data_IF_175356590996
#
_entry.id   IF_175356590996
#
_cell.length_a   1.000
_cell.length_b   1.000
_cell.length_c   1.000
_cell.angle_alpha   90.00
_cell.angle_beta   90.00
_cell.angle_gamma   90.00
#
_symmetry.space_group_name_H-M   'P 1'
#
loop_
_entity.id
_entity.type
_entity.pdbx_description
1 polymer ?
#
# COMPACT_ATOMS: atom_id res chain seq x y z
N UNK A 1 -25.76 17.50 -35.14
CA UNK A 1 -26.15 17.09 -33.69
C UNK A 1 -25.07 16.61 -33.66
N UNK A 2 -24.10 16.12 -32.94
CA UNK A 2 -22.83 15.63 -32.47
C UNK A 2 -23.34 14.58 -31.22
N UNK A 3 -23.64 13.24 -31.57
CA UNK A 3 -24.23 12.26 -30.50
C UNK A 3 -23.34 12.59 -29.77
N UNK A 4 -22.98 12.98 -27.97
CA UNK A 4 -22.72 13.40 -26.87
C UNK A 4 -22.61 11.73 -26.30
N UNK A 5 -21.48 10.72 -26.67
CA UNK A 5 -21.62 9.75 -25.50
C UNK A 5 -20.67 9.79 -24.23
N UNK A 6 -21.55 9.08 -23.27
CA UNK A 6 -21.11 9.24 -21.73
C UNK A 6 -19.96 8.06 -21.98
N UNK A 7 -18.68 8.26 -21.29
CA UNK A 7 -17.63 7.32 -21.09
C UNK A 7 -17.51 7.58 -19.60
N UNK A 8 -17.22 6.06 -18.95
CA UNK A 8 -17.32 5.41 -17.86
C UNK A 8 -15.93 5.63 -17.12
N UNK A 9 -15.72 5.19 -15.50
CA UNK A 9 -14.72 5.58 -14.71
C UNK A 9 -14.44 4.12 -14.47
N UNK A 10 -13.78 2.95 -15.14
CA UNK A 10 -13.46 1.96 -14.01
C UNK A 10 -12.30 2.09 -13.25
N UNK A 11 -12.60 1.83 -11.65
CA UNK A 11 -11.55 1.12 -11.18
C UNK A 11 -11.80 -0.59 -10.75
N UNK A 12 -11.30 -1.62 -11.35
CA UNK A 12 -11.68 -2.98 -11.13
C UNK A 12 -10.94 -3.14 -10.00
N UNK A 13 -11.54 -3.15 -8.64
CA UNK A 13 -11.01 -3.75 -7.84
C UNK A 13 -11.73 -5.31 -7.01
N UNK A 14 -10.90 -6.46 -7.46
CA UNK A 14 -11.32 -7.83 -6.70
C UNK A 14 -10.88 -8.07 -5.62
N UNK A 15 -11.88 -8.15 -4.73
CA UNK A 15 -11.68 -8.94 -3.21
C UNK A 15 -11.16 -9.96 -3.08
N UNK A 16 -10.24 -10.38 -3.11
CA UNK A 16 -9.40 -11.86 -2.46
C UNK A 16 -9.57 -12.12 -1.01
N UNK A 17 -10.33 -13.27 -1.09
CA UNK A 17 -10.92 -13.96 0.42
C UNK A 17 -9.25 -14.43 1.23
N UNK A 18 -8.50 -14.36 0.86
CA UNK A 18 -7.44 -14.80 1.86
C UNK A 18 -6.36 -13.66 2.69
N UNK A 19 -5.72 -13.96 3.81
CA UNK A 19 -5.04 -13.15 4.88
C UNK A 19 -3.40 -12.67 3.52
N UNK A 20 -3.70 -11.46 3.21
CA UNK A 20 -2.31 -10.92 2.58
C UNK A 20 -1.05 -11.22 3.19
N UNK A 21 -0.17 -12.18 2.56
CA UNK A 21 0.61 -12.15 2.99
C UNK A 21 1.52 -10.99 3.60
N UNK A 22 1.51 -10.27 2.98
CA UNK A 22 2.05 -8.84 3.64
C UNK A 22 1.78 -8.11 5.09
N UNK A 23 0.32 -8.75 4.67
CA UNK A 23 -0.06 -8.26 6.06
C UNK A 23 -0.26 -9.53 7.46
N UNK A 24 0.93 -10.63 7.14
CA UNK A 24 1.04 -11.69 8.05
C UNK A 24 2.54 -11.19 8.40
N UNK A 25 3.29 -10.70 7.41
CA UNK A 25 4.48 -10.43 7.26
C UNK A 25 4.19 -9.06 8.63
N UNK A 26 3.56 -7.93 8.32
CA UNK A 26 3.52 -6.41 9.19
C UNK A 26 3.20 -6.96 10.80
N UNK A 27 1.98 -8.36 10.54
CA UNK A 27 1.77 -8.99 11.96
C UNK A 27 2.49 -9.45 12.92
N UNK A 28 2.98 -9.97 12.49
CA UNK A 28 4.99 -11.11 12.31
C UNK A 28 5.46 -9.65 13.45
N UNK A 29 5.87 -8.97 12.12
CA UNK A 29 7.06 -8.03 12.73
C UNK A 29 6.68 -7.37 13.90
N UNK A 30 5.54 -6.82 14.42
CA UNK A 30 4.70 -6.21 15.43
C UNK A 30 4.86 -7.15 16.56
N UNK A 31 4.04 -8.68 16.33
CA UNK A 31 4.11 -9.70 17.59
C UNK A 31 5.78 -9.82 17.88
N UNK A 32 6.40 -10.36 17.07
CA UNK A 32 8.14 -10.21 17.40
C UNK A 32 8.83 -8.74 18.57
N UNK A 33 8.07 -7.83 18.05
CA UNK A 33 8.77 -6.37 18.79
C UNK A 33 8.73 -6.79 20.25
N UNK A 34 6.79 -6.80 20.06
CA UNK A 34 6.08 -6.43 21.35
C UNK A 34 6.91 -8.20 22.35
N UNK A 35 6.98 -9.04 21.76
CA UNK A 35 7.25 -10.78 22.78
C UNK A 35 8.76 -10.16 23.06
N UNK A 36 9.33 -10.11 22.08
CA UNK A 36 11.12 -9.61 22.40
C UNK A 36 11.22 -8.40 22.85
N UNK A 37 10.73 -7.09 23.36
CA UNK A 37 10.72 -6.41 24.57
C UNK A 37 10.74 -7.03 25.53
N UNK A 38 9.73 -7.86 25.99
CA UNK A 38 8.83 -8.10 27.13
C UNK A 38 10.12 -9.33 27.57
N UNK A 39 11.12 -10.52 26.85
CA UNK A 39 11.99 -10.68 26.85
C UNK A 39 13.03 -10.38 27.27
N UNK A 40 13.68 -9.30 26.83
CA UNK A 40 15.13 -8.38 27.23
C UNK A 40 14.81 -7.64 28.44
N UNK A 41 13.90 -7.26 28.88
CA UNK A 41 13.11 -6.31 30.45
C UNK A 41 13.32 -7.80 30.83
N UNK A 42 12.70 -8.77 30.78
CA UNK A 42 13.25 -9.79 31.57
C UNK A 42 14.38 -10.14 32.15
N UNK A 43 15.22 -9.56 30.93
CA UNK A 43 16.71 -10.70 30.96
C UNK A 43 17.67 -9.59 31.88
N UNK A 44 17.25 -8.52 31.49
CA UNK A 44 17.64 -7.18 32.39
C UNK A 44 17.50 -7.20 33.46
N UNK A 45 16.14 -7.59 34.51
CA UNK A 45 15.59 -8.14 35.26
C UNK A 45 16.69 -8.90 36.47
N UNK A 46 16.87 -10.17 35.44
CA UNK A 46 16.99 -11.13 36.20
C UNK A 46 18.61 -11.45 36.58
N UNK A 47 19.23 -10.65 35.04
CA UNK A 47 21.26 -10.32 35.22
C UNK A 47 21.57 -9.40 35.73
N UNK A 48 20.75 -8.38 36.06
CA UNK A 48 21.11 -7.45 36.70
C UNK A 48 21.98 -6.68 35.96
N UNK A 49 22.32 -7.09 34.32
CA UNK A 49 23.03 -6.40 33.69
C UNK A 49 22.61 -5.30 32.58
N UNK A 50 23.33 -4.46 31.93
CA UNK A 50 22.86 -4.04 30.80
C UNK A 50 23.32 -4.34 29.24
N UNK A 51 24.20 -5.67 29.44
CA UNK A 51 24.37 -6.15 28.27
C UNK A 51 23.29 -6.45 27.20
N UNK A 52 22.20 -6.95 27.86
CA UNK A 52 21.14 -7.61 27.45
C UNK A 52 20.22 -6.18 26.34
N UNK A 53 21.00 -4.30 26.19
CA UNK A 53 20.83 -3.96 25.69
C UNK A 53 20.78 -4.14 24.09
N UNK A 54 21.95 -4.65 23.84
CA UNK A 54 22.27 -4.74 22.38
C UNK A 54 20.85 -5.56 22.01
N UNK A 55 20.48 -6.79 22.16
CA UNK A 55 19.20 -7.36 22.01
C UNK A 55 18.24 -6.48 21.36
N UNK A 56 18.05 -5.40 22.14
CA UNK A 56 16.79 -3.96 21.50
C UNK A 56 17.70 -3.51 20.49
N UNK A 57 18.67 -3.74 19.55
CA UNK A 57 19.24 -3.29 18.28
C UNK A 57 18.88 -4.60 17.28
N UNK A 58 19.29 -5.79 18.08
CA UNK A 58 18.85 -6.85 17.17
C UNK A 58 17.52 -7.10 16.56
N UNK A 59 16.58 -6.73 17.71
CA UNK A 59 14.96 -7.15 17.58
C UNK A 59 14.63 -5.60 16.65
N UNK A 60 14.81 -4.55 16.92
CA UNK A 60 14.65 -3.42 15.59
C UNK A 60 15.12 -3.74 14.40
N UNK A 61 16.72 -4.09 14.26
CA UNK A 61 17.25 -4.99 12.66
C UNK A 61 15.73 -5.52 12.33
N UNK A 62 15.44 -7.17 13.20
CA UNK A 62 14.57 -8.13 12.93
C UNK A 62 13.11 -7.56 11.86
N UNK A 63 12.84 -6.32 12.56
CA UNK A 63 11.52 -5.41 12.56
C UNK A 63 11.64 -4.82 11.08
N UNK A 64 13.02 -3.90 11.06
CA UNK A 64 13.18 -3.18 10.00
C UNK A 64 13.06 -4.12 8.82
N UNK A 65 13.94 -5.48 8.92
CA UNK A 65 14.39 -6.70 7.52
C UNK A 65 12.53 -7.10 7.61
N UNK A 66 11.66 -7.69 8.10
CA UNK A 66 10.69 -7.85 7.84
C UNK A 66 9.89 -6.80 7.14
N UNK A 67 9.86 -5.75 7.86
CA UNK A 67 9.22 -4.58 7.20
C UNK A 67 9.54 -4.32 5.75
N UNK A 68 11.23 -4.51 5.42
CA UNK A 68 11.56 -4.07 3.67
C UNK A 68 10.82 -5.57 2.90
N UNK A 69 11.37 -6.57 3.75
CA UNK A 69 10.23 -7.97 3.54
C UNK A 69 8.98 -7.49 2.56
N UNK A 70 8.15 -7.44 3.29
CA UNK A 70 7.39 -6.61 3.00
C UNK A 70 6.38 -6.38 2.09
N UNK A 71 7.53 -4.90 2.15
CA UNK A 71 7.65 -3.83 0.94
C UNK A 71 8.06 -4.45 -0.39
N UNK A 72 9.17 -4.95 -0.19
CA UNK A 72 9.61 -5.72 -1.36
C UNK A 72 8.18 -7.23 -2.20
N UNK A 73 7.80 -7.38 -1.54
CA UNK A 73 6.30 -8.18 -1.76
C UNK A 73 5.45 -7.28 -2.65
N UNK A 74 5.04 -6.34 -2.05
CA UNK A 74 4.18 -5.25 -2.58
C UNK A 74 4.61 -4.55 -3.71
N UNK A 75 6.01 -4.27 -3.82
CA UNK A 75 6.52 -3.58 -4.97
C UNK A 75 6.15 -5.09 -6.39
N UNK A 76 6.85 -6.28 -5.64
CA UNK A 76 6.74 -6.93 -7.22
C UNK A 76 5.73 -7.74 -7.43
N UNK A 77 4.30 -7.58 -6.69
CA UNK A 77 2.84 -7.91 -7.13
C UNK A 77 2.67 -6.66 -7.76
N UNK A 78 2.84 -5.25 -7.50
CA UNK A 78 2.62 -4.19 -8.32
C UNK A 78 3.21 -4.11 -9.67
N UNK A 79 4.14 -4.69 -9.42
CA UNK A 79 5.10 -4.82 -10.83
C UNK A 79 4.60 -6.12 -11.83
N UNK A 80 4.08 -6.52 -11.20
CA UNK A 80 3.62 -8.19 -12.02
C UNK A 80 1.57 -7.75 -11.89
N UNK A 81 0.99 -6.71 -11.42
CA UNK A 81 -0.19 -6.40 -12.05
C UNK A 81 -0.91 -6.93 -11.30
N UNK A 82 -0.52 -7.05 -9.88
CA UNK A 82 -1.14 -8.34 -8.77
C UNK A 82 -1.99 -7.30 -7.81
N UNK A 83 -2.78 -7.55 -7.38
CA UNK A 83 -3.75 -6.75 -6.19
C UNK A 83 -2.65 -6.97 -5.02
N UNK A 84 -2.07 -6.07 -4.27
CA UNK A 84 -1.38 -5.88 -2.95
C UNK A 84 -2.21 -5.50 -1.64
N UNK A 85 -1.91 -5.59 0.17
CA UNK A 85 -2.71 -5.45 0.57
C UNK A 85 -1.46 -4.03 1.21
N UNK A 86 -2.09 -2.87 2.15
CA UNK A 86 -1.52 -1.87 2.70
C UNK A 86 -0.76 -0.76 1.58
N UNK A 87 -0.31 0.04 2.48
CA UNK A 87 0.31 0.86 1.36
C UNK A 87 1.85 0.93 1.00
N UNK A 88 2.25 1.06 -0.29
CA UNK A 88 3.72 1.05 -0.29
C UNK A 88 4.18 2.70 -0.01
N UNK A 89 5.46 2.57 0.82
CA UNK A 89 6.32 3.65 0.94
C UNK A 89 6.41 4.13 -0.11
N UNK A 90 6.96 5.78 -0.53
CA UNK A 90 7.13 6.20 -1.54
C UNK A 90 6.52 7.31 -1.60
N UNK A 91 6.70 8.55 -3.22
CA UNK A 91 5.85 9.09 -3.53
C UNK A 91 5.00 8.78 -4.02
N UNK A 92 3.65 8.90 -3.86
CA UNK A 92 2.29 8.39 -4.34
C UNK A 92 2.14 8.95 -6.05
N UNK A 93 2.12 7.92 -6.19
CA UNK A 93 1.26 7.63 -8.00
C UNK A 93 0.13 8.35 -8.29
N UNK A 94 0.78 9.92 -8.47
CA UNK A 94 -0.60 10.80 -8.83
C UNK A 94 -1.66 9.77 -9.63
N UNK A 95 -3.16 9.59 -9.54
CA UNK A 95 -3.56 8.50 -10.67
C UNK A 95 -3.96 9.79 -11.54
N UNK A 96 -3.25 9.62 -12.85
CA UNK A 96 -3.75 10.60 -13.72
C UNK A 96 -4.58 10.33 -14.66
N UNK A 97 -5.61 10.97 -14.35
CA UNK A 97 -7.25 10.79 -15.44
C UNK A 97 -6.75 11.02 -16.56
N UNK A 98 -7.50 10.03 -17.81
CA UNK A 98 -7.45 10.25 -19.33
C UNK A 98 -8.48 10.52 -19.94
N UNK A 99 -8.52 10.87 -20.66
CA UNK A 99 -10.13 10.96 -21.59
C UNK A 99 -10.64 9.65 -22.17
N UNK A 100 -11.53 9.09 -21.65
CA UNK A 100 -11.88 7.63 -22.54
C UNK A 100 -12.23 8.08 -24.20
N UNK A 101 -12.43 8.89 -24.89
CA UNK A 101 -12.62 9.57 -25.78
C UNK A 101 -11.24 9.54 -26.90
N UNK A 102 -10.46 10.59 -26.37
CA UNK A 102 -9.23 10.99 -27.08
C UNK A 102 -8.28 10.80 -26.58
N UNK A 103 -8.12 10.20 -25.20
CA UNK A 103 -6.88 9.63 -24.17
C UNK A 103 -5.64 10.68 -24.02
N UNK A 104 -6.74 12.04 -24.30
CA UNK A 104 -5.48 13.22 -23.71
C UNK A 104 -5.88 13.10 -22.12
N UNK A 105 -4.84 13.64 -21.25
CA UNK A 105 -4.91 13.68 -20.10
C UNK A 105 -6.17 14.57 -19.18
N UNK A 106 -6.95 14.32 -18.48
CA UNK A 106 -7.85 15.52 -18.15
C UNK A 106 -7.42 16.71 -16.96
N UNK A 107 -7.36 17.91 -16.87
CA UNK A 107 -7.21 18.64 -16.13
C UNK A 107 -8.32 19.19 -15.61
N UNK A 108 -9.60 18.42 -16.04
CA UNK A 108 -10.94 19.23 -15.60
C UNK A 108 -11.49 18.02 -15.08
N UNK A 109 -12.67 17.84 -13.85
CA UNK A 109 -13.13 16.36 -13.72
C UNK A 109 -14.38 15.96 -14.44
N UNK A 110 -14.88 17.69 -15.28
CA UNK A 110 -16.21 17.67 -16.04
C UNK A 110 -16.46 17.63 -17.60
N UNK A 111 -15.55 17.88 -17.69
CA UNK A 111 -15.11 17.67 -19.43
C UNK A 111 -13.95 17.88 -19.93
N UNK A 112 -13.80 16.83 -20.90
CA UNK A 112 -12.10 17.20 -21.30
C UNK A 112 -11.84 18.46 -22.51
N UNK A 113 -10.86 19.36 -21.96
CA UNK A 113 -10.25 20.40 -22.52
C UNK A 113 -9.89 20.08 -24.45
N UNK A 114 -9.85 19.03 -24.66
CA UNK A 114 -9.17 18.39 -26.13
C UNK A 114 -10.28 18.05 -26.82
N UNK A 115 -11.06 17.41 -26.44
CA UNK A 115 -12.09 17.10 -27.25
C UNK A 115 -14.01 17.53 -26.95
N UNK A 116 -13.83 18.25 -25.77
CA UNK A 116 -15.13 18.70 -25.54
C UNK A 116 -15.93 17.79 -24.88
N UNK A 117 -15.97 16.04 -24.39
CA UNK A 117 -16.52 15.27 -24.29
C UNK A 117 -16.76 15.68 -22.44
N UNK A 118 -17.86 15.67 -22.11
CA UNK A 118 -18.84 15.88 -20.81
C UNK A 118 -18.40 14.27 -19.98
N UNK A 119 -17.38 14.20 -18.66
CA UNK A 119 -17.24 13.21 -18.34
C UNK A 119 -18.43 13.29 -16.77
N UNK A 120 -18.90 11.81 -17.07
CA UNK A 120 -19.59 11.61 -15.61
C UNK A 120 -18.47 11.01 -14.74
N UNK A 121 -19.09 11.71 -13.32
CA UNK A 121 -18.45 11.38 -12.57
C UNK A 121 -19.66 10.23 -11.67
N UNK A 122 -19.29 8.77 -11.74
CA UNK A 122 -19.97 8.33 -11.41
C UNK A 122 -19.77 8.35 -9.49
N UNK A 123 -21.09 9.51 -9.17
CA UNK A 123 -21.10 9.50 -7.98
C UNK A 123 -21.86 8.50 -7.46
N UNK A 124 -21.49 7.46 -7.22
CA UNK A 124 -22.37 6.18 -6.24
C UNK A 124 -23.34 6.52 -5.52
N UNK A 125 -24.68 6.59 -5.74
CA UNK A 125 -25.61 6.29 -4.68
C UNK A 125 -24.96 4.92 -3.73
#
# INVERSE_FOLDING_TARGET
MKERRVTYRFEARRIVRGVPLETLLDVTAKVTVVVGSFIVLAAIVAVQSLEPMIMLAGLFFQWLFLRCIAEHIRLQKKIAGIDFAGRISGPRLETIWACGHCNSMLHSENHCDNCGARIKIDSDD
#
